data_IF_406926676748
#
_entry.id   IF_406926676748
#
_cell.length_a   1.000
_cell.length_b   1.000
_cell.length_c   1.000
_cell.angle_alpha   90.00
_cell.angle_beta   90.00
_cell.angle_gamma   90.00
#
_symmetry.space_group_name_H-M   'P 1'
#
loop_
_entity.id
_entity.type
_entity.pdbx_description
1 polymer ?
#
# COMPACT_ATOMS: atom_id res chain seq x y z
N UNK A 1 -53.17 1.64 -64.80
CA UNK A 1 -51.98 0.95 -64.01
C UNK A 1 -51.00 1.47 -63.88
N UNK A 2 -51.18 1.86 -62.71
CA UNK A 2 -50.09 3.10 -61.93
C UNK A 2 -50.93 2.84 -60.20
N UNK A 3 -49.08 1.85 -59.56
CA UNK A 3 -49.05 1.69 -58.62
C UNK A 3 -48.59 2.86 -57.84
N UNK A 4 -48.83 3.40 -57.11
CA UNK A 4 -47.75 4.58 -56.22
C UNK A 4 -47.58 3.97 -54.67
N UNK A 5 -46.37 3.71 -54.27
CA UNK A 5 -45.59 3.04 -53.34
C UNK A 5 -45.65 4.50 -52.36
N UNK A 6 -46.66 4.13 -50.98
CA UNK A 6 -45.93 4.49 -50.14
C UNK A 6 -43.99 4.07 -49.07
N UNK A 7 -43.39 4.88 -48.94
CA UNK A 7 -41.85 4.53 -48.41
C UNK A 7 -42.82 5.14 -46.80
N UNK A 8 -42.48 3.99 -45.71
CA UNK A 8 -42.62 4.29 -44.11
C UNK A 8 -41.08 4.13 -43.87
N UNK A 9 -40.48 5.73 -43.67
CA UNK A 9 -39.37 6.16 -43.28
C UNK A 9 -39.45 5.26 -41.52
N UNK A 10 -38.69 4.23 -41.44
CA UNK A 10 -38.63 3.63 -39.99
C UNK A 10 -37.10 4.03 -38.70
N UNK A 11 -37.40 5.23 -38.19
CA UNK A 11 -36.52 5.81 -37.27
C UNK A 11 -36.15 4.86 -36.35
N UNK A 12 -34.99 4.55 -36.53
CA UNK A 12 -34.27 3.58 -35.28
C UNK A 12 -33.66 4.53 -34.20
N UNK A 13 -34.17 4.16 -33.21
CA UNK A 13 -33.27 4.77 -31.79
C UNK A 13 -32.15 4.44 -31.76
N UNK A 14 -31.58 4.96 -31.66
CA UNK A 14 -29.84 5.39 -31.42
C UNK A 14 -29.74 5.32 -29.89
N UNK A 15 -29.68 4.07 -29.14
CA UNK A 15 -29.26 3.97 -27.99
C UNK A 15 -27.99 4.18 -27.53
N UNK A 16 -27.76 5.56 -26.95
CA UNK A 16 -26.82 6.33 -26.44
C UNK A 16 -26.36 4.77 -25.28
N UNK A 17 -24.88 4.46 -25.70
CA UNK A 17 -24.58 3.38 -25.38
C UNK A 17 -23.63 4.19 -23.38
N UNK A 18 -24.59 3.86 -22.45
CA UNK A 18 -23.58 4.40 -21.02
C UNK A 18 -22.35 4.29 -21.02
N UNK A 19 -21.36 5.01 -20.98
CA UNK A 19 -19.87 4.76 -20.83
C UNK A 19 -20.15 4.12 -19.00
N UNK A 20 -19.62 3.13 -18.38
CA UNK A 20 -19.20 2.64 -17.53
C UNK A 20 -17.93 3.41 -17.51
N UNK A 21 -18.13 4.30 -15.98
CA UNK A 21 -17.06 5.03 -15.45
C UNK A 21 -16.07 4.08 -15.09
N UNK A 22 -14.92 3.77 -15.38
CA UNK A 22 -13.73 3.10 -15.12
C UNK A 22 -13.31 3.44 -13.34
N UNK A 23 -13.36 2.47 -12.75
CA UNK A 23 -12.68 3.00 -11.68
C UNK A 23 -11.55 3.66 -11.68
N UNK A 24 -11.00 4.64 -11.08
CA UNK A 24 -9.48 4.74 -11.18
C UNK A 24 -8.35 3.75 -10.94
N UNK A 25 -7.06 4.07 -11.43
CA UNK A 25 -6.02 3.33 -10.55
C UNK A 25 -6.23 3.19 -9.31
N UNK A 26 -5.69 2.10 -8.45
CA UNK A 26 -5.40 1.90 -7.31
C UNK A 26 -4.55 2.66 -7.05
N UNK A 27 -4.87 3.71 -6.03
CA UNK A 27 -3.56 4.39 -4.97
C UNK A 27 -3.30 4.19 -3.88
N UNK A 28 -2.31 4.76 -3.15
CA UNK A 28 -1.85 4.75 -2.00
C UNK A 28 -1.95 6.03 -1.32
N UNK A 29 -1.88 7.02 -0.36
CA UNK A 29 -1.76 8.39 -0.22
C UNK A 29 -1.25 7.89 1.56
N UNK A 30 -0.56 8.99 2.03
CA UNK A 30 -0.06 9.31 3.25
C UNK A 30 -0.28 10.82 3.70
N UNK A 31 -0.56 11.45 5.04
CA UNK A 31 -0.86 12.69 5.52
C UNK A 31 0.97 12.83 6.39
N UNK A 32 1.32 11.65 6.37
CA UNK A 32 2.25 11.66 7.08
C UNK A 32 3.75 11.93 6.58
N UNK A 33 3.79 11.70 5.02
CA UNK A 33 4.51 12.50 4.30
C UNK A 33 4.34 12.14 2.46
N UNK A 34 4.24 12.77 1.88
CA UNK A 34 4.36 12.92 0.20
C UNK A 34 4.88 11.75 -0.48
N UNK A 35 4.71 11.79 -1.42
CA UNK A 35 5.38 10.63 -2.59
C UNK A 35 6.81 11.24 -2.92
N UNK A 36 8.14 10.87 -2.61
CA UNK A 36 8.89 11.35 -2.82
C UNK A 36 9.62 12.66 -1.68
N UNK A 37 8.93 12.90 -0.68
CA UNK A 37 8.94 13.67 0.63
C UNK A 37 10.02 13.12 1.14
N UNK A 38 9.92 14.07 2.39
CA UNK A 38 11.18 13.55 3.25
C UNK A 38 9.57 13.13 4.03
N UNK A 39 10.11 12.14 4.98
CA UNK A 39 10.15 11.60 6.41
C UNK A 39 10.32 12.38 7.53
N UNK A 40 8.96 12.45 8.14
CA UNK A 40 8.99 13.57 9.40
C UNK A 40 9.63 12.54 10.40
N UNK A 41 10.11 13.50 12.18
CA UNK A 41 10.64 12.19 12.94
C UNK A 41 9.35 12.03 13.83
N UNK A 42 8.56 11.94 13.60
CA UNK A 42 7.29 10.77 13.90
C UNK A 42 7.56 10.01 13.59
N UNK A 43 7.74 9.38 11.86
CA UNK A 43 7.64 7.59 11.33
C UNK A 43 9.59 8.06 11.83
N UNK A 44 10.61 8.08 12.52
CA UNK A 44 12.28 7.86 12.45
C UNK A 44 11.93 7.11 13.62
N UNK A 45 13.12 6.10 13.85
CA UNK A 45 13.36 5.41 15.07
C UNK A 45 14.05 6.38 15.90
N UNK A 46 13.06 5.73 17.14
CA UNK A 46 13.78 6.74 19.13
C UNK A 46 14.85 6.30 19.05
N UNK A 47 15.92 5.56 18.51
CA UNK A 47 17.18 5.79 19.09
C UNK A 47 17.81 7.18 18.51
N UNK A 48 18.56 8.17 19.31
CA UNK A 48 19.50 8.95 19.28
C UNK A 48 20.40 9.48 18.08
N UNK A 49 20.55 8.19 17.64
CA UNK A 49 21.64 7.83 16.61
C UNK A 49 21.09 7.87 15.75
N UNK A 50 19.07 7.78 15.41
CA UNK A 50 18.52 8.25 14.15
C UNK A 50 18.14 9.50 14.01
N UNK A 51 18.37 10.13 14.92
CA UNK A 51 17.86 11.66 14.94
C UNK A 51 17.15 12.23 15.97
N UNK A 52 16.38 11.33 16.53
CA UNK A 52 15.30 11.27 17.49
C UNK A 52 13.92 11.37 17.59
N UNK A 53 13.49 10.29 16.51
CA UNK A 53 12.37 10.39 16.12
C UNK A 53 11.39 9.98 17.09
N UNK A 54 9.92 9.29 16.45
CA UNK A 54 9.02 9.21 17.34
C UNK A 54 8.63 7.40 17.38
N UNK A 55 9.07 7.03 16.42
CA UNK A 55 8.66 5.33 15.89
C UNK A 55 7.74 5.05 15.67
N UNK A 56 6.77 5.93 15.15
CA UNK A 56 5.46 6.08 14.83
C UNK A 56 4.86 5.38 13.37
N UNK A 57 4.41 4.37 13.01
CA UNK A 57 4.16 4.17 11.48
C UNK A 57 2.86 5.20 10.82
N UNK A 58 3.54 5.59 9.66
CA UNK A 58 3.03 6.59 9.21
C UNK A 58 0.98 6.50 8.92
N UNK A 59 0.63 7.81 8.77
CA UNK A 59 -0.78 7.47 8.71
C UNK A 59 -1.04 6.77 7.03
N UNK A 60 -2.15 6.06 6.51
CA UNK A 60 -2.06 5.67 5.04
C UNK A 60 -3.50 5.65 4.86
N UNK A 61 -3.67 5.97 3.68
CA UNK A 61 -5.18 5.95 2.93
C UNK A 61 -5.29 5.29 1.66
N UNK A 62 -5.65 4.80 0.84
CA UNK A 62 -6.42 3.91 -0.15
C UNK A 62 -7.63 4.22 -0.49
N UNK A 63 -7.53 4.10 -2.52
CA UNK A 63 -9.01 4.68 -3.37
C UNK A 63 -8.61 3.43 -4.08
N UNK A 64 -9.47 3.30 -4.67
CA UNK A 64 -10.02 2.59 -6.30
C UNK A 64 -9.24 0.79 -6.29
N UNK A 65 -9.28 0.36 -4.73
CA UNK A 65 -9.13 -0.91 -4.85
C UNK A 65 -9.25 -1.71 -5.85
N UNK A 66 -8.66 -3.03 -6.89
CA UNK A 66 -9.20 -3.52 -7.29
C UNK A 66 -10.35 -4.80 -6.76
N UNK A 67 -11.51 -4.81 -7.80
CA UNK A 67 -12.89 -5.55 -7.63
C UNK A 67 -12.19 -6.94 -6.81
N UNK A 68 -12.74 -7.61 -6.36
CA UNK A 68 -12.28 -8.59 -5.90
C UNK A 68 -11.11 -8.57 -4.62
N UNK A 69 -11.30 -7.78 -4.27
CA UNK A 69 -10.23 -7.54 -3.14
C UNK A 69 -10.36 -7.96 -1.59
N UNK A 70 -10.03 -8.89 -0.75
CA UNK A 70 -10.28 -8.98 0.22
C UNK A 70 -9.74 -8.89 1.68
N UNK A 71 -8.31 -8.51 1.42
CA UNK A 71 -7.47 -7.42 2.42
C UNK A 71 -6.41 -6.60 1.97
N UNK A 72 -5.53 -6.66 2.39
CA UNK A 72 -4.66 -5.60 2.10
C UNK A 72 -3.55 -6.31 2.86
N UNK A 73 -2.02 -6.22 2.27
CA UNK A 73 -1.01 -6.43 2.76
C UNK A 73 -0.16 -5.07 2.40
N UNK A 74 0.90 -5.09 3.27
CA UNK A 74 1.98 -3.75 3.27
C UNK A 74 3.37 -4.25 3.70
N UNK A 75 4.27 -3.34 2.85
CA UNK A 75 5.49 -3.81 2.85
C UNK A 75 6.50 -2.41 3.42
N UNK A 76 6.97 -2.07 4.13
CA UNK A 76 8.17 -0.81 3.81
C UNK A 76 9.65 -1.11 3.62
N UNK A 77 10.18 -1.17 2.49
CA UNK A 77 11.59 -1.25 2.07
C UNK A 77 12.86 -0.82 2.16
N UNK A 78 13.70 -0.25 2.09
CA UNK A 78 14.86 0.60 2.48
C UNK A 78 15.60 -0.17 1.58
N UNK A 79 15.89 0.04 -0.04
CA UNK A 79 16.68 -0.57 -0.90
C UNK A 79 18.20 -0.11 -0.73
N UNK A 80 18.74 1.23 -0.47
CA UNK A 80 19.71 1.73 0.67
C UNK A 80 20.69 0.95 1.29
N UNK A 81 19.32 1.00 2.26
CA UNK A 81 19.81 0.26 3.34
C UNK A 81 20.90 -1.51 3.49
N UNK A 82 21.64 -1.59 4.14
CA UNK A 82 22.32 -2.49 4.39
C UNK A 82 24.01 -2.88 3.45
N UNK A 83 23.78 -1.54 3.15
CA UNK A 83 24.72 -1.03 2.00
C UNK A 83 24.00 -1.59 0.49
N UNK A 84 22.97 -1.37 0.39
CA UNK A 84 22.60 -1.58 -1.25
C UNK A 84 21.96 -3.13 -1.18
N UNK A 85 21.92 -3.76 -0.25
CA UNK A 85 21.24 -5.05 -0.38
C UNK A 85 19.94 -5.44 0.22
N UNK A 86 19.39 -3.92 1.42
CA UNK A 86 18.25 -3.71 1.45
C UNK A 86 18.17 -3.67 2.85
N UNK A 87 16.96 -3.44 3.60
CA UNK A 87 16.42 -3.82 4.81
C UNK A 87 14.71 -3.53 5.16
N UNK A 88 13.96 -4.44 5.68
CA UNK A 88 12.46 -4.38 5.81
C UNK A 88 12.45 -3.93 6.78
N UNK A 89 11.75 -2.55 6.89
CA UNK A 89 10.95 -1.66 8.04
C UNK A 89 9.41 -2.32 8.60
N UNK A 90 9.02 -2.63 7.51
CA UNK A 90 7.64 -2.84 8.33
C UNK A 90 7.05 -4.17 7.28
N UNK A 91 6.33 -5.05 7.82
CA UNK A 91 5.27 -5.88 7.23
C UNK A 91 4.24 -5.61 7.85
N UNK A 92 3.22 -5.57 7.37
CA UNK A 92 1.41 -5.68 7.80
C UNK A 92 0.81 -6.55 6.77
N UNK A 93 -0.86 -7.22 7.97
CA UNK A 93 -1.37 -7.97 6.57
C UNK A 93 -2.24 -8.33 7.14
N UNK A 94 -3.25 -8.70 6.77
CA UNK A 94 -4.38 -8.79 6.65
C UNK A 94 -5.77 -8.22 7.20
N UNK A 95 -4.86 -6.72 6.76
CA UNK A 95 -6.25 -5.58 6.73
C UNK A 95 -6.95 -5.21 6.28
N UNK A 96 -8.07 -4.95 7.01
CA UNK A 96 -9.50 -4.90 5.76
C UNK A 96 -9.50 -3.70 5.25
N UNK A 97 -9.98 -3.87 3.86
CA UNK A 97 -10.29 -3.07 2.98
C UNK A 97 -10.66 -1.91 3.41
N UNK A 98 -11.92 -2.30 3.78
CA UNK A 98 -12.74 -1.47 4.13
C UNK A 98 -12.87 -0.13 5.31
N UNK A 99 -11.83 -0.92 5.38
CA UNK A 99 -11.47 0.74 6.60
C UNK A 99 -10.71 1.51 6.01
N UNK A 100 -11.07 2.82 6.45
CA UNK A 100 -10.52 4.15 6.08
C UNK A 100 -9.37 4.95 6.33
N UNK A 101 -8.30 3.46 6.00
CA UNK A 101 -6.41 3.43 6.11
C UNK A 101 -6.38 3.11 7.14
N UNK A 102 -4.96 3.05 7.59
CA UNK A 102 -3.96 2.65 8.85
C UNK A 102 -4.00 4.44 9.49
N UNK A 103 -3.97 4.81 10.71
CA UNK A 103 -3.88 6.11 11.77
C UNK A 103 -2.66 5.85 11.70
N UNK A 104 -2.09 7.17 12.14
CA UNK A 104 -0.91 7.41 12.59
C UNK A 104 -0.38 6.39 13.84
N UNK A 105 0.96 6.30 13.91
CA UNK A 105 1.07 5.21 15.13
C UNK A 105 0.41 3.69 15.41
N UNK A 106 -0.41 3.61 14.76
CA UNK A 106 -1.69 2.63 14.98
C UNK A 106 -1.07 1.15 14.75
N UNK A 107 -0.64 0.46 14.01
CA UNK A 107 0.11 -0.22 13.06
C UNK A 107 1.11 -1.19 13.24
N UNK A 108 1.90 -0.47 13.92
CA UNK A 108 3.29 -0.59 14.49
C UNK A 108 3.55 -2.22 15.11
N UNK A 109 2.35 -2.44 15.55
CA UNK A 109 1.97 -3.84 16.31
C UNK A 109 1.01 -4.67 16.08
N UNK A 110 1.03 -5.80 16.14
CA UNK A 110 -0.11 -7.00 15.96
C UNK A 110 -1.29 -6.70 16.44
N UNK A 111 -2.54 -6.38 16.33
CA UNK A 111 -3.57 -5.59 16.56
C UNK A 111 -5.04 -6.15 15.90
N UNK A 112 -6.16 -6.02 16.70
CA UNK A 112 -7.69 -6.53 15.92
C UNK A 112 -7.87 -5.93 14.29
N UNK A 113 -6.79 -5.00 14.06
CA UNK A 113 -7.37 -4.28 12.86
C UNK A 113 -5.98 -4.66 11.62
N UNK A 114 -4.91 -5.44 12.15
CA UNK A 114 -3.25 -5.58 11.50
C UNK A 114 -3.03 -6.90 12.31
N UNK A 115 -2.34 -7.59 11.38
CA UNK A 115 -1.28 -8.65 11.76
C UNK A 115 0.50 -7.81 11.47
N UNK A 116 0.99 -7.78 12.06
CA UNK A 116 2.31 -7.40 12.00
C UNK A 116 3.37 -8.61 11.92
N UNK A 117 4.23 -8.80 11.01
CA UNK A 117 5.31 -9.46 10.56
C UNK A 117 6.43 -9.38 11.13
N UNK A 118 7.64 -10.07 10.75
CA UNK A 118 8.91 -9.99 11.05
C UNK A 118 9.64 -8.58 10.46
N UNK A 119 10.24 -7.51 10.81
CA UNK A 119 11.04 -7.08 9.93
C UNK A 119 12.29 -7.18 9.89
N UNK A 120 13.56 -6.88 9.01
CA UNK A 120 14.79 -7.42 9.12
C UNK A 120 15.73 -7.39 10.35
N UNK A 121 15.25 -6.78 11.28
CA UNK A 121 15.76 -7.24 12.49
C UNK A 121 15.35 -8.39 13.58
N UNK A 122 14.30 -9.65 12.71
CA UNK A 122 13.84 -10.04 13.18
C UNK A 122 12.44 -9.96 14.42
N UNK A 123 12.48 -9.01 14.51
CA UNK A 123 10.81 -8.29 15.26
C UNK A 123 9.89 -8.17 14.71
N UNK A 124 8.71 -8.17 15.42
CA UNK A 124 7.46 -8.21 14.82
C UNK A 124 6.63 -7.17 14.76
N UNK A 125 7.43 -5.89 14.77
CA UNK A 125 7.37 -4.14 14.72
C UNK A 125 7.59 -3.79 13.74
N UNK A 126 6.77 -2.21 13.68
CA UNK A 126 7.00 -1.31 12.55
C UNK A 126 8.78 -1.00 13.23
N UNK A 127 9.60 -0.49 12.20
CA UNK A 127 11.20 -0.19 12.66
C UNK A 127 10.74 0.86 11.84
N UNK A 128 10.92 2.80 12.16
CA UNK A 128 10.90 4.00 11.48
C UNK A 128 12.44 3.96 11.01
N UNK A 129 12.75 4.35 9.62
CA UNK A 129 13.88 5.16 9.30
C UNK A 129 15.09 5.37 10.36
N UNK A 130 16.45 5.22 9.94
CA UNK A 130 17.26 5.45 10.99
C UNK A 130 18.79 5.12 10.19
N UNK A 131 18.80 5.92 9.09
CA UNK A 131 19.73 5.93 8.37
C UNK A 131 21.78 5.85 9.07
N UNK A 132 22.53 5.33 8.84
CA UNK A 132 23.70 5.98 9.16
C UNK A 132 24.06 7.56 8.92
N UNK A 133 24.08 8.53 9.99
CA UNK A 133 24.71 9.81 10.47
C UNK A 133 25.56 10.62 9.12
N UNK A 134 25.33 11.12 8.33
CA UNK A 134 25.87 11.73 7.39
C UNK A 134 25.69 11.10 5.54
N UNK A 135 25.41 9.51 5.55
CA UNK A 135 24.89 9.54 4.42
C UNK A 135 23.82 9.71 3.43
N UNK A 136 23.85 9.82 2.22
CA UNK A 136 23.35 10.37 1.54
C UNK A 136 21.41 10.15 1.86
N UNK A 137 20.23 10.33 1.66
CA UNK A 137 19.47 10.24 2.23
C UNK A 137 18.60 9.11 1.47
N UNK A 138 18.45 7.83 2.80
CA UNK A 138 17.71 6.50 2.12
C UNK A 138 15.96 6.70 1.79
N UNK A 139 15.79 6.12 0.85
CA UNK A 139 14.62 5.85 0.19
C UNK A 139 13.61 4.61 0.90
N UNK A 140 12.33 4.83 1.59
CA UNK A 140 11.78 4.14 2.44
C UNK A 140 10.61 3.78 1.60
N UNK A 141 10.34 2.67 0.44
CA UNK A 141 9.36 2.50 -0.35
C UNK A 141 8.02 1.34 0.49
N UNK A 142 7.48 2.17 0.49
CA UNK A 142 6.00 1.83 0.86
C UNK A 142 4.79 1.38 0.04
N UNK A 143 4.76 -0.14 0.07
CA UNK A 143 4.06 -0.80 -0.98
C UNK A 143 2.50 -1.26 -0.62
N UNK A 144 1.59 -0.86 -0.81
CA UNK A 144 0.59 -1.47 -0.68
C UNK A 144 -0.17 -2.41 -1.68
N UNK A 145 -0.25 -3.85 -0.89
CA UNK A 145 -0.80 -5.05 -2.18
C UNK A 145 -2.38 -5.48 -1.62
N UNK A 146 -3.15 -4.98 -2.93
CA UNK A 146 -4.64 -6.02 -2.50
C UNK A 146 -4.62 -6.97 -2.79
N UNK A 147 -5.20 -8.51 -2.34
CA UNK A 147 -5.10 -9.30 -2.34
C UNK A 147 -6.94 -10.35 -2.17
N UNK A 148 -7.07 -11.02 -3.01
CA UNK A 148 -7.92 -11.93 -3.30
C UNK A 148 -8.11 -12.95 -2.01
N UNK A 149 -7.24 -13.14 -0.93
CA UNK A 149 -7.32 -13.75 0.22
C UNK A 149 -8.50 -13.48 1.29
N UNK A 150 -9.20 -13.99 1.97
CA UNK A 150 -9.88 -13.29 2.95
C UNK A 150 -9.06 -12.98 4.19
N UNK A 151 -9.29 -11.99 4.95
CA UNK A 151 -8.99 -11.68 6.10
C UNK A 151 -8.70 -13.03 6.78
N UNK A 152 -7.56 -12.59 7.94
CA UNK A 152 -7.19 -13.52 8.79
C UNK A 152 -6.65 -14.88 7.87
N UNK A 153 -6.70 -15.08 6.42
CA UNK A 153 -6.23 -16.91 6.04
C UNK A 153 -4.45 -16.60 6.08
N UNK A 154 -3.89 -15.52 6.12
CA UNK A 154 -2.24 -15.22 6.13
C UNK A 154 -2.15 -15.52 7.57
N UNK A 155 -1.08 -16.51 7.76
CA UNK A 155 -0.73 -17.07 9.15
C UNK A 155 0.51 -15.36 10.03
N UNK A 156 0.23 -15.50 11.22
CA UNK A 156 1.64 -14.68 11.87
C UNK A 156 2.56 -14.87 11.58
N UNK A 157 3.55 -13.90 11.78
CA UNK A 157 4.74 -14.14 11.93
C UNK A 157 5.64 -14.06 10.47
N UNK A 158 4.84 -13.61 10.15
CA UNK A 158 5.36 -13.85 8.44
C UNK A 158 6.37 -12.88 7.89
N UNK A 159 7.84 -13.15 7.59
CA UNK A 159 8.59 -12.42 6.94
C UNK A 159 8.19 -11.56 5.46
N UNK A 160 8.98 -10.84 4.71
CA UNK A 160 8.40 -9.81 3.29
C UNK A 160 9.00 -11.23 2.88
N UNK A 161 9.57 -12.00 2.78
CA UNK A 161 9.62 -13.24 1.90
C UNK A 161 8.38 -14.40 1.69
N UNK A 162 8.25 -14.85 3.20
CA UNK A 162 7.02 -15.40 3.18
C UNK A 162 5.81 -15.10 3.07
N UNK A 163 5.86 -13.58 3.34
CA UNK A 163 4.87 -12.70 2.90
C UNK A 163 4.15 -13.31 1.05
N UNK A 164 5.37 -12.57 0.69
CA UNK A 164 5.39 -12.42 -1.03
C UNK A 164 5.22 -13.79 -1.97
N UNK A 165 5.47 -14.39 -0.77
CA UNK A 165 5.28 -16.11 -1.46
C UNK A 165 4.02 -16.33 -0.96
N UNK A 166 2.83 -16.57 -0.37
CA UNK A 166 1.96 -16.67 0.18
C UNK A 166 1.02 -16.00 -0.85
N UNK A 167 1.46 -14.45 -1.29
CA UNK A 167 0.56 -13.66 -1.91
C UNK A 167 0.95 -14.10 -3.50
N UNK A 168 1.55 -15.02 -3.63
CA UNK A 168 1.97 -15.37 -5.23
C UNK A 168 0.77 -15.96 -6.03
N UNK A 169 0.09 -15.07 -7.02
CA UNK A 169 -1.14 -15.61 -7.07
C UNK A 169 -2.45 -14.84 -7.26
N UNK A 170 -1.69 -14.50 -5.92
CA UNK A 170 -3.36 -13.96 -5.19
C UNK A 170 -3.29 -12.47 -5.06
N UNK A 171 -2.31 -11.47 -5.24
CA UNK A 171 -2.00 -9.67 -5.45
C UNK A 171 -2.85 -9.65 -7.16
N UNK A 172 -3.91 -8.62 -6.57
CA UNK A 172 -4.85 -7.60 -7.15
C UNK A 172 -4.24 -7.18 -8.35
N UNK A 173 -3.23 -6.28 -7.26
CA UNK A 173 -2.55 -4.93 -7.82
C UNK A 173 -1.88 -4.51 -6.45
N UNK A 174 -0.97 -3.38 -6.83
CA UNK A 174 0.06 -2.91 -5.49
C UNK A 174 0.22 -1.74 -6.13
N UNK A 175 0.75 -0.26 -5.08
CA UNK A 175 0.64 0.79 -5.44
C UNK A 175 1.76 1.34 -4.43
N UNK A 176 2.67 2.53 -4.25
CA UNK A 176 3.53 2.30 -3.69
C UNK A 176 4.16 3.91 -3.11
N UNK A 177 4.28 4.16 -2.13
CA UNK A 177 4.89 5.81 -1.79
C UNK A 177 6.05 5.51 -1.47
N UNK A 178 6.94 6.63 -1.76
CA UNK A 178 8.28 6.73 -1.39
C UNK A 178 9.07 7.87 -0.28
N UNK A 179 9.15 7.69 0.83
CA UNK A 179 9.69 8.77 1.49
C UNK A 179 10.99 8.67 1.40
N UNK A 180 11.98 9.77 1.80
CA UNK A 180 13.43 9.68 2.10
C UNK A 180 13.66 10.10 3.31
N UNK A 181 14.59 9.63 4.09
CA UNK A 181 14.95 10.39 5.15
C UNK A 181 16.58 10.28 5.22
N UNK A 182 17.21 11.01 5.80
CA UNK A 182 18.52 10.93 6.20
C UNK A 182 18.86 13.01 7.17
N UNK A 183 19.94 12.02 7.98
CA UNK A 183 20.34 13.12 9.09
C UNK A 183 21.98 13.25 9.48
#
# INVERSE_FOLDING_TARGET
MHFRHWLFAALLPCTALAAAGGQGAMSVSSSSFTDGGVIALQQVGQDPACGAGEERTPQLSWDNLPAGTRSLALIMFDPDGGKGVGVVHWVAYNIDPEHDGLKEGMAGLSGPYVTVGRNSRGTQSYRGPCPPAGDNPHHYALTLIATDLPLGTLPEGLDRSGLLQLLQGHALGAQSLVGRYGH
#
